data_IF_149833923863
#
_entry.id   IF_149833923863
#
_cell.length_a   1.000
_cell.length_b   1.000
_cell.length_c   1.000
_cell.angle_alpha   90.00
_cell.angle_beta   90.00
_cell.angle_gamma   90.00
#
_symmetry.space_group_name_H-M   'P 1'
#
loop_
_entity.id
_entity.type
_entity.pdbx_description
1 polymer ?
#
# COMPACT_ATOMS: atom_id res chain seq x y z
N UNK A 1 11.87 9.29 8.35
CA UNK A 1 10.30 8.66 8.03
C UNK A 1 9.84 8.53 6.94
N UNK A 2 9.42 7.32 6.56
CA UNK A 2 8.55 6.98 5.64
C UNK A 2 7.24 7.10 5.39
N UNK A 3 6.71 7.13 4.51
CA UNK A 3 5.32 7.36 4.20
C UNK A 3 4.92 6.58 2.51
N UNK A 4 2.81 6.28 2.69
CA UNK A 4 3.28 5.88 1.77
C UNK A 4 1.72 6.09 1.10
N UNK A 5 1.02 7.09 0.47
CA UNK A 5 -0.74 6.77 0.16
C UNK A 5 -1.14 6.01 -0.65
N UNK A 6 -2.43 6.09 -0.38
CA UNK A 6 -3.22 5.46 -1.31
C UNK A 6 -3.45 5.62 -3.00
N UNK A 7 -3.33 7.32 -2.67
CA UNK A 7 -3.34 7.25 -4.26
C UNK A 7 -1.85 7.36 -4.84
N UNK A 8 -0.77 7.34 -4.21
CA UNK A 8 0.11 6.69 -5.12
C UNK A 8 0.11 5.38 -5.61
N UNK A 9 -0.43 5.23 -5.43
CA UNK A 9 -0.85 3.17 -5.87
C UNK A 9 -1.55 3.55 -6.73
N UNK A 10 -2.96 4.00 -6.63
CA UNK A 10 -4.15 3.75 -7.60
C UNK A 10 -4.88 5.17 -7.29
N UNK A 11 -4.59 6.19 -8.02
CA UNK A 11 -4.70 7.69 -7.90
C UNK A 11 -6.73 7.75 -8.25
N UNK A 12 -7.46 6.83 -8.96
CA UNK A 12 -8.31 6.63 -8.84
C UNK A 12 -9.49 6.51 -7.93
N UNK A 13 -8.40 5.77 -6.48
CA UNK A 13 -9.35 5.45 -5.33
C UNK A 13 -9.13 6.51 -4.49
N UNK A 14 -10.70 6.56 -3.87
CA UNK A 14 -11.22 7.62 -3.14
C UNK A 14 -10.29 7.48 -1.73
N UNK A 15 -9.45 6.63 -1.33
CA UNK A 15 -9.23 6.52 -0.08
C UNK A 15 -7.65 7.96 -0.11
N UNK A 16 -7.98 8.27 1.43
CA UNK A 16 -7.07 9.16 2.07
C UNK A 16 -6.22 8.32 2.99
N UNK A 17 -5.97 7.45 3.28
CA UNK A 17 -5.13 7.10 4.04
C UNK A 17 -3.89 7.19 3.49
N UNK A 18 -3.10 7.17 4.59
CA UNK A 18 -1.59 7.18 4.99
C UNK A 18 -1.06 6.59 5.48
N UNK A 19 0.14 5.00 5.10
CA UNK A 19 0.73 4.32 6.17
C UNK A 19 2.09 5.14 6.54
N UNK A 20 2.60 5.31 7.64
CA UNK A 20 3.76 6.26 7.73
C UNK A 20 4.30 5.24 9.12
N UNK A 21 5.89 5.09 8.86
CA UNK A 21 6.92 4.06 9.31
C UNK A 21 8.42 4.78 9.41
N UNK A 22 8.96 4.20 10.13
CA UNK A 22 10.62 4.03 10.37
C UNK A 22 10.82 3.97 8.83
N UNK A 23 10.51 2.68 8.42
CA UNK A 23 11.52 1.82 7.43
C UNK A 23 10.38 1.96 6.59
N UNK A 24 10.79 1.54 5.00
CA UNK A 24 9.40 1.15 3.76
C UNK A 24 8.90 0.05 4.46
N UNK A 25 9.86 -0.90 4.73
CA UNK A 25 8.73 -2.05 4.59
C UNK A 25 7.73 -1.82 5.91
N UNK A 26 7.89 -1.50 7.09
CA UNK A 26 6.61 -0.92 7.95
C UNK A 26 5.89 -0.30 7.06
N UNK A 27 6.17 0.54 6.38
CA UNK A 27 5.19 1.45 5.79
C UNK A 27 3.86 0.41 4.71
N UNK A 28 5.06 -0.33 4.07
CA UNK A 28 4.14 -1.39 2.94
C UNK A 28 3.48 -2.39 3.56
N UNK A 29 3.83 -2.97 5.01
CA UNK A 29 3.08 -3.60 6.23
C UNK A 29 1.79 -3.32 6.71
N UNK A 30 2.16 -1.61 6.51
CA UNK A 30 0.56 -0.84 7.25
C UNK A 30 -0.36 -0.82 5.88
N UNK A 31 0.20 -0.74 4.73
CA UNK A 31 -0.83 0.04 3.58
C UNK A 31 -1.26 -1.65 3.28
N UNK A 32 -0.42 -2.50 3.25
CA UNK A 32 -1.32 -3.60 2.58
C UNK A 32 -2.27 -4.44 3.65
N UNK A 33 -2.47 -3.96 5.30
CA UNK A 33 -2.89 -4.33 6.08
C UNK A 33 -4.28 -3.69 6.00
N UNK A 34 -4.30 -2.47 5.31
CA UNK A 34 -5.29 -1.28 4.84
C UNK A 34 -6.09 -2.13 3.81
N UNK A 35 -5.26 -2.41 2.96
CA UNK A 35 -5.63 -2.64 1.19
C UNK A 35 -6.71 -3.96 1.70
N UNK A 36 -5.54 -4.86 2.87
CA UNK A 36 -6.73 -6.21 2.78
C UNK A 36 -8.20 -5.89 3.59
N UNK A 37 -8.06 -5.06 4.22
CA UNK A 37 -9.34 -4.84 5.25
C UNK A 37 -9.96 -4.04 4.33
N UNK A 38 -10.23 -2.84 3.84
CA UNK A 38 -10.90 -1.65 3.11
C UNK A 38 -10.81 -1.73 1.45
N UNK A 39 -9.97 -2.44 1.16
CA UNK A 39 -9.83 -2.83 -0.70
C UNK A 39 -9.44 -4.08 -0.98
N UNK A 40 -9.96 -5.45 -0.45
CA UNK A 40 -9.91 -6.59 -0.39
C UNK A 40 -10.58 -6.96 -2.41
N UNK A 41 -11.29 -6.50 -2.30
CA UNK A 41 -11.58 -6.99 -3.91
C UNK A 41 -10.73 -6.24 -5.00
N UNK A 42 -10.20 -4.91 -4.59
CA UNK A 42 -9.15 -4.22 -5.32
C UNK A 42 -7.85 -5.40 -5.88
N UNK A 43 -7.51 -5.91 -4.23
CA UNK A 43 -6.11 -6.89 -4.03
C UNK A 43 -6.62 -7.82 -5.35
N UNK A 44 -8.23 -8.47 -5.24
CA UNK A 44 -8.21 -9.65 -5.99
C UNK A 44 -8.24 -9.32 -7.63
N UNK A 45 -8.43 -7.73 -7.58
CA UNK A 45 -8.65 -7.52 -9.39
C UNK A 45 -7.17 -7.59 -9.91
N UNK A 46 -6.38 -7.12 -8.94
CA UNK A 46 -5.08 -6.73 -9.39
C UNK A 46 -3.91 -7.82 -9.90
N UNK A 47 -4.91 -9.29 -9.13
CA UNK A 47 -4.11 -10.31 -9.51
C UNK A 47 -2.52 -10.53 -9.21
N UNK A 48 -2.16 -10.16 -8.12
CA UNK A 48 -0.68 -9.89 -7.86
C UNK A 48 -0.59 -10.63 -6.61
N UNK A 49 1.06 -11.57 -6.55
CA UNK A 49 0.83 -12.04 -5.01
C UNK A 49 1.26 -11.60 -4.15
N UNK A 50 1.26 -11.79 -3.06
CA UNK A 50 1.57 -11.08 -1.78
C UNK A 50 2.68 -10.69 -1.62
N UNK A 51 3.88 -11.46 -2.10
CA UNK A 51 4.67 -10.68 -2.44
C UNK A 51 5.36 -9.73 -3.07
N UNK A 52 4.68 -9.39 -4.41
CA UNK A 52 4.88 -8.94 -5.58
C UNK A 52 4.05 -7.70 -4.92
N UNK A 53 2.96 -7.50 -4.76
CA UNK A 53 1.91 -6.42 -3.77
C UNK A 53 3.39 -5.81 -2.54
N UNK A 54 3.96 -6.74 -1.49
CA UNK A 54 4.82 -5.69 -0.66
C UNK A 54 6.23 -5.44 -1.52
N UNK A 55 6.86 -5.39 -2.37
CA UNK A 55 7.83 -5.09 -3.29
C UNK A 55 7.15 -3.69 -3.46
N UNK A 56 6.09 -3.71 -4.17
CA UNK A 56 5.47 -2.63 -5.29
C UNK A 56 4.87 -1.69 -3.99
N UNK A 57 4.53 -1.87 -3.00
CA UNK A 57 4.27 -1.11 -2.16
C UNK A 57 5.31 -0.05 -1.01
N UNK A 58 6.36 -1.43 -1.00
CA UNK A 58 7.61 -0.99 -0.85
C UNK A 58 8.89 0.05 -1.04
N UNK A 59 8.57 -0.32 -3.01
CA UNK A 59 9.38 0.70 -3.58
C UNK A 59 8.57 1.91 -4.01
N UNK A 60 7.13 2.21 -3.15
CA UNK A 60 6.59 3.36 -3.74
C UNK A 60 6.49 4.44 -2.25
N UNK A 61 6.81 3.75 -1.76
CA UNK A 61 7.17 4.44 0.26
C UNK A 61 8.32 5.28 -0.55
N UNK A 62 8.09 6.88 0.59
CA UNK A 62 8.84 7.89 0.01
C UNK A 62 8.80 8.40 1.52
N UNK A 63 9.99 9.32 1.78
CA UNK A 63 10.55 9.30 2.96
C UNK A 63 10.71 11.08 2.67
#
# INVERSE_FOLDING_TARGET
>A
MMKLNCKDINPQIACTFEATGETAKEVAEKMMEHVKMEHADDLVKMNMSDEQMMAMLEGKAHG
#
